data_IF_052512364652
#
_entry.id   IF_052512364652
#
_cell.length_a   1.000
_cell.length_b   1.000
_cell.length_c   1.000
_cell.angle_alpha   90.00
_cell.angle_beta   90.00
_cell.angle_gamma   90.00
#
_symmetry.space_group_name_H-M   'P 1'
#
loop_
_entity.id
_entity.type
_entity.pdbx_description
1 polymer ?
#
# COMPACT_ATOMS: atom_id res chain seq x y z
N UNK A 1 -13.99 9.66 25.06
CA UNK A 1 -14.40 8.95 23.79
C UNK A 1 -13.92 9.43 22.53
N UNK A 2 -13.25 10.33 22.26
CA UNK A 2 -12.64 10.26 21.35
C UNK A 2 -11.80 10.31 20.61
N UNK A 3 -11.57 9.16 21.32
CA UNK A 3 -10.46 8.80 19.99
C UNK A 3 -10.95 7.63 19.36
N UNK A 4 -12.06 7.12 19.06
CA UNK A 4 -12.73 7.11 17.66
C UNK A 4 -12.52 7.55 16.51
N UNK A 5 -13.01 9.17 17.15
CA UNK A 5 -12.60 9.80 15.59
C UNK A 5 -11.75 10.47 15.59
N UNK A 6 -10.03 9.90 16.32
CA UNK A 6 -8.68 10.45 16.01
C UNK A 6 -8.18 9.20 15.11
N UNK A 7 -9.13 8.01 14.98
CA UNK A 7 -8.95 6.74 14.18
C UNK A 7 -8.53 6.89 12.37
N UNK A 8 -7.58 7.14 12.01
CA UNK A 8 -7.24 7.32 10.32
C UNK A 8 -7.91 6.13 9.78
N UNK A 9 -8.33 6.55 8.81
CA UNK A 9 -8.62 5.70 8.04
C UNK A 9 -7.63 4.96 7.29
N UNK A 10 -7.40 3.07 7.09
CA UNK A 10 -6.66 2.28 6.74
C UNK A 10 -5.67 3.07 4.83
N UNK A 11 -6.39 3.12 4.21
CA UNK A 11 -5.79 3.58 3.38
C UNK A 11 -5.03 5.04 3.38
N UNK A 12 -5.78 5.82 3.97
CA UNK A 12 -5.01 7.32 4.66
C UNK A 12 -3.54 6.74 5.04
N UNK A 13 -3.46 5.86 6.34
CA UNK A 13 -2.11 5.27 6.41
C UNK A 13 -1.09 4.37 5.90
N UNK A 14 -1.52 4.46 4.98
CA UNK A 14 -0.76 3.31 4.22
C UNK A 14 -0.61 3.93 2.82
N UNK A 15 -0.92 5.17 2.75
CA UNK A 15 -0.85 6.29 1.74
C UNK A 15 0.59 7.24 2.43
N UNK A 16 0.26 7.56 3.28
CA UNK A 16 0.79 8.52 4.00
C UNK A 16 1.81 8.07 4.38
N UNK A 17 2.15 6.22 4.74
CA UNK A 17 3.60 5.78 5.02
C UNK A 17 4.28 5.77 3.49
N UNK A 18 3.50 5.40 2.33
CA UNK A 18 4.13 5.32 0.72
C UNK A 18 5.39 6.67 0.69
N UNK A 19 4.23 7.76 0.76
CA UNK A 19 4.69 9.15 0.76
C UNK A 19 5.89 9.06 1.85
N UNK A 20 6.25 8.75 2.88
CA UNK A 20 7.18 9.07 3.88
C UNK A 20 8.32 8.18 3.64
N UNK A 21 7.97 7.22 3.02
CA UNK A 21 9.15 6.22 2.37
C UNK A 21 9.88 6.80 1.27
N UNK A 22 9.01 7.74 0.41
CA UNK A 22 9.41 8.44 -0.86
C UNK A 22 9.91 9.91 -0.31
N UNK A 23 10.40 10.08 1.31
CA UNK A 23 10.48 11.48 2.02
C UNK A 23 9.60 12.55 1.62
N UNK A 24 8.43 11.98 1.60
CA UNK A 24 7.82 13.40 1.49
C UNK A 24 6.47 13.10 3.04
N UNK A 25 6.45 14.25 3.24
CA UNK A 25 5.65 14.41 4.27
C UNK A 25 4.29 15.21 4.02
N UNK A 26 2.71 13.79 4.60
CA UNK A 26 1.77 14.64 3.63
C UNK A 26 0.72 13.83 4.35
N UNK A 27 -0.56 14.47 4.85
CA UNK A 27 -1.75 13.56 5.47
C UNK A 27 -2.39 13.64 4.25
N UNK A 28 -2.87 12.44 3.62
CA UNK A 28 -3.66 12.41 2.57
C UNK A 28 -5.23 12.46 3.19
N UNK A 29 -5.37 12.38 4.06
CA UNK A 29 -6.96 12.49 4.76
C UNK A 29 -7.87 13.73 3.98
N UNK A 30 -7.40 14.38 3.61
CA UNK A 30 -8.19 15.52 3.34
C UNK A 30 -8.05 15.48 1.69
N UNK A 31 -6.93 14.79 1.09
CA UNK A 31 -7.24 14.00 -0.75
C UNK A 31 -8.25 13.71 -1.05
N UNK A 32 -8.51 12.13 0.14
CA UNK A 32 -9.50 10.94 -0.18
C UNK A 32 -10.44 11.95 0.00
N UNK A 33 -10.86 12.43 1.09
CA UNK A 33 -12.15 13.06 1.55
C UNK A 33 -12.54 14.30 0.40
N UNK A 34 -11.83 14.68 -0.29
CA UNK A 34 -12.39 15.35 -2.21
C UNK A 34 -12.29 14.57 -2.49
N UNK A 35 -12.72 12.88 -2.58
CA UNK A 35 -12.77 11.94 -3.96
C UNK A 35 -11.58 11.31 -4.42
N UNK A 36 -11.18 11.70 -4.23
CA UNK A 36 -9.63 11.46 -5.08
C UNK A 36 -9.09 10.33 -4.93
N UNK A 37 -8.31 9.42 -5.51
CA UNK A 37 -8.19 7.82 -5.64
C UNK A 37 -6.58 8.33 -5.03
N UNK A 38 -6.46 6.76 -4.75
CA UNK A 38 -5.42 6.65 -4.27
C UNK A 38 -3.96 6.65 -5.31
N UNK A 39 -4.28 6.14 -6.45
CA UNK A 39 -3.49 6.59 -7.78
C UNK A 39 -3.17 8.23 -8.10
N UNK A 40 -4.36 8.88 -8.10
CA UNK A 40 -4.04 10.50 -8.40
C UNK A 40 -3.42 11.24 -7.04
N UNK A 41 -3.67 10.71 -6.30
CA UNK A 41 -3.09 11.29 -4.63
C UNK A 41 -1.19 10.99 -4.39
N UNK A 42 -1.12 9.70 -5.19
CA UNK A 42 0.62 9.31 -5.41
C UNK A 42 1.23 10.21 -6.67
N UNK A 43 0.17 10.35 -7.55
CA UNK A 43 0.91 11.19 -8.79
C UNK A 43 1.36 12.50 -8.35
N UNK A 44 0.09 13.31 -7.78
CA UNK A 44 0.30 14.18 -7.46
C UNK A 44 1.16 14.52 -6.30
N UNK A 45 1.88 13.55 -5.56
CA UNK A 45 2.69 13.91 -4.45
C UNK A 45 4.02 13.41 -4.84
N UNK A 46 4.33 12.67 -5.81
CA UNK A 46 5.63 11.98 -6.00
C UNK A 46 6.26 12.53 -6.81
N UNK A 47 7.38 12.60 -7.60
CA UNK A 47 8.32 13.05 -8.60
C UNK A 47 9.42 12.34 -8.94
N UNK A 48 9.61 12.14 -10.40
CA UNK A 48 10.36 11.28 -10.74
C UNK A 48 10.23 9.45 -10.50
N UNK A 49 8.65 9.25 -10.65
CA UNK A 49 8.47 8.06 -10.27
C UNK A 49 6.93 8.00 -11.35
N UNK A 50 6.88 6.94 -11.49
CA UNK A 50 5.13 6.20 -12.28
C UNK A 50 5.09 5.42 -11.80
N UNK A 51 3.42 5.89 -11.19
CA UNK A 51 2.68 5.21 -10.81
C UNK A 51 1.97 4.07 -11.13
N UNK A 52 1.83 2.73 -10.38
CA UNK A 52 1.26 1.46 -11.63
C UNK A 52 0.19 1.07 -10.39
N UNK A 53 -1.00 1.08 -11.79
CA UNK A 53 -2.23 0.10 -10.88
C UNK A 53 -1.86 -0.96 -11.83
N UNK A 54 -1.71 -2.15 -10.36
CA UNK A 54 -1.40 -3.79 -10.66
C UNK A 54 -2.38 -4.22 -10.23
N UNK A 55 -3.87 -3.65 -10.43
CA UNK A 55 -5.19 -4.63 -10.52
C UNK A 55 -5.09 -5.72 -11.06
N UNK A 56 -5.07 -6.77 -11.12
CA UNK A 56 -5.02 -8.05 -11.25
C UNK A 56 -3.97 -8.71 -11.07
N UNK A 57 -3.00 -8.32 -11.31
CA UNK A 57 -1.82 -8.97 -11.13
C UNK A 57 -1.76 -9.88 -9.87
N UNK A 58 -0.76 -10.85 -9.55
CA UNK A 58 -0.81 -11.87 -8.43
C UNK A 58 0.23 -11.36 -7.73
N UNK A 59 0.06 -11.71 -5.95
CA UNK A 59 1.26 -11.68 -5.52
C UNK A 59 2.13 -11.31 -5.64
N UNK A 60 2.67 -12.78 -6.47
CA UNK A 60 4.41 -13.20 -6.53
C UNK A 60 4.79 -12.23 -7.61
N UNK A 61 3.92 -11.67 -8.47
CA UNK A 61 3.77 -10.30 -9.48
C UNK A 61 4.48 -9.36 -9.00
N UNK A 62 3.96 -8.51 -8.03
CA UNK A 62 3.90 -7.52 -7.58
C UNK A 62 5.12 -7.41 -6.41
N UNK A 63 5.52 -9.13 -5.97
CA UNK A 63 6.84 -8.71 -5.11
C UNK A 63 8.29 -8.37 -5.72
N UNK A 64 7.93 -8.17 -7.32
CA UNK A 64 8.65 -7.59 -7.97
C UNK A 64 9.30 -6.03 -7.43
N UNK A 65 8.49 -5.50 -7.19
CA UNK A 65 8.71 -3.87 -6.49
C UNK A 65 8.90 -3.71 -4.98
N UNK A 66 8.60 -4.71 -4.16
CA UNK A 66 8.93 -5.23 -2.60
C UNK A 66 10.40 -5.59 -2.96
N UNK A 67 10.74 -5.98 -3.88
CA UNK A 67 12.24 -6.59 -3.61
C UNK A 67 13.11 -5.74 -4.23
N UNK A 68 12.58 -4.70 -4.70
CA UNK A 68 13.71 -2.68 -4.97
C UNK A 68 13.38 -2.34 -3.69
N UNK A 69 13.16 -2.20 -2.68
CA UNK A 69 12.50 -1.84 -1.53
C UNK A 69 11.90 -1.00 -1.92
N UNK A 70 10.52 -1.14 -2.65
CA UNK A 70 9.27 -0.10 -2.69
C UNK A 70 8.18 -1.45 -2.46
N UNK A 71 7.12 -0.24 -1.45
CA UNK A 71 6.22 -0.66 -0.77
C UNK A 71 4.72 -0.93 -1.80
N UNK A 72 4.34 -2.05 -1.72
CA UNK A 72 2.54 -2.39 -2.76
C UNK A 72 2.16 -2.04 -1.52
N UNK A 73 0.72 -1.18 -1.74
CA UNK A 73 -0.50 -1.30 -1.57
C UNK A 73 -1.41 -1.88 -1.75
N UNK A 74 -2.05 -3.02 -0.96
CA UNK A 74 -3.37 -3.63 -1.35
C UNK A 74 -4.48 -2.92 -0.72
N UNK A 75 -5.52 -2.99 -1.42
CA UNK A 75 -6.70 -2.42 -1.04
C UNK A 75 -7.71 -3.56 -1.09
N UNK A 76 -8.04 -3.90 0.22
CA UNK A 76 -8.94 -4.99 0.25
C UNK A 76 -10.43 -4.93 -0.37
N UNK A 77 -11.16 -5.89 -0.49
CA UNK A 77 -12.50 -5.43 -1.26
C UNK A 77 -13.63 -4.88 -0.03
N UNK A 78 -13.05 -4.77 1.54
CA UNK A 78 -14.14 -4.12 1.73
C UNK A 78 -13.42 -2.46 2.29
N UNK A 79 -12.63 -1.95 1.33
CA UNK A 79 -12.13 -0.53 1.17
C UNK A 79 -11.11 -0.39 2.38
N UNK A 80 -10.92 -1.52 3.16
CA UNK A 80 -8.96 -1.91 3.78
C UNK A 80 -8.42 -1.74 3.05
N UNK A 81 -6.89 -1.26 3.69
CA UNK A 81 -5.74 -1.34 3.04
C UNK A 81 -4.67 -1.68 3.96
N UNK A 82 -3.69 -2.22 3.29
CA UNK A 82 -2.64 -2.72 3.73
C UNK A 82 -1.01 -2.57 2.60
N UNK A 83 0.02 -2.52 3.46
CA UNK A 83 1.30 -2.36 2.86
C UNK A 83 1.60 -3.71 2.69
N UNK A 84 2.53 -4.14 1.70
CA UNK A 84 3.51 -5.26 1.38
C UNK A 84 5.08 -4.46 1.45
N UNK A 85 5.88 -4.66 2.56
CA UNK A 85 6.41 -4.33 2.59
C UNK A 85 8.49 -4.77 2.49
N UNK A 86 8.21 -6.42 2.50
CA UNK A 86 9.31 -7.10 2.54
C UNK A 86 8.40 -8.76 2.17
N UNK A 87 9.24 -9.24 2.00
CA UNK A 87 9.50 -10.91 1.85
C UNK A 87 10.65 -12.14 1.43
N UNK A 88 10.17 -12.94 2.09
CA UNK A 88 11.51 -13.98 1.75
C UNK A 88 10.33 -15.09 1.15
N UNK A 89 11.36 -16.54 1.17
CA UNK A 89 10.33 -17.60 0.03
C UNK A 89 9.32 -18.04 0.61
N UNK A 90 9.31 -18.03 2.46
CA UNK A 90 7.97 -18.78 3.03
C UNK A 90 6.94 -17.72 3.46
N UNK A 91 7.39 -16.57 3.63
CA UNK A 91 6.42 -15.22 4.12
C UNK A 91 6.49 -13.70 3.40
N UNK A 92 5.37 -13.14 3.44
CA UNK A 92 5.20 -11.94 3.10
C UNK A 92 5.01 -10.86 5.01
N UNK A 93 5.56 -9.97 4.51
CA UNK A 93 6.08 -8.63 5.58
C UNK A 93 4.66 -7.99 5.32
N UNK A 94 4.00 -7.51 6.07
CA UNK A 94 2.81 -6.74 5.64
C UNK A 94 2.43 -5.93 6.99
N UNK A 95 2.53 -4.26 7.23
CA UNK A 95 2.25 -3.35 7.75
C UNK A 95 0.65 -3.39 7.98
N UNK A 96 0.36 -3.45 9.40
CA UNK A 96 -1.06 -3.29 9.62
C UNK A 96 -1.12 -1.39 9.95
N UNK A 97 -2.37 -0.98 9.54
CA UNK A 97 -2.05 0.25 9.15
C UNK A 97 -2.55 0.42 11.06
N UNK A 98 -3.33 -0.04 11.24
CA UNK A 98 -3.76 0.44 12.71
C UNK A 98 -3.08 0.54 14.10
N UNK A 99 -1.77 -0.39 13.52
CA UNK A 99 -0.85 0.03 14.73
C UNK A 99 0.11 0.35 14.17
N UNK A 100 0.57 0.53 13.20
CA UNK A 100 2.04 0.54 12.42
C UNK A 100 2.49 -0.72 12.25
N UNK A 101 2.44 -1.79 13.04
CA UNK A 101 3.32 -2.83 12.73
C UNK A 101 3.60 -3.73 11.96
N UNK A 102 4.60 -4.61 11.94
CA UNK A 102 4.80 -5.30 11.18
C UNK A 102 4.62 -6.54 11.27
N UNK A 103 3.97 -7.60 9.95
CA UNK A 103 3.95 -9.27 11.14
C UNK A 103 3.98 -10.05 9.79
N UNK A 104 4.64 -11.12 9.52
CA UNK A 104 4.94 -12.20 8.47
C UNK A 104 3.41 -12.55 8.56
N UNK A 105 3.11 -13.06 7.22
CA UNK A 105 1.75 -14.12 6.48
C UNK A 105 2.67 -15.49 5.83
N UNK A 106 1.97 -16.36 5.79
CA UNK A 106 3.00 -17.20 5.29
C UNK A 106 2.39 -17.02 3.76
N UNK A 107 3.35 -17.28 2.57
CA UNK A 107 3.66 -16.97 1.04
C UNK A 107 2.17 -17.40 0.37
N UNK A 108 2.05 -18.54 0.66
CA UNK A 108 0.98 -19.27 -0.14
C UNK A 108 -0.71 -18.58 0.76
N UNK A 109 -0.77 -18.48 2.10
CA UNK A 109 -1.77 -17.97 2.88
C UNK A 109 -2.35 -16.65 2.24
N UNK A 110 -0.68 -15.76 1.83
CA UNK A 110 -1.41 -14.32 1.62
C UNK A 110 -1.64 -14.18 0.05
N UNK A 111 -1.40 -15.37 -0.67
CA UNK A 111 -1.43 -15.21 -2.40
C UNK A 111 -2.93 -15.18 -2.02
N UNK A 112 -3.78 -16.15 -1.30
CA UNK A 112 -5.05 -16.50 -1.75
C UNK A 112 -6.05 -15.64 -1.02
N UNK A 113 -5.50 -15.02 -0.03
CA UNK A 113 -6.09 -13.71 0.99
C UNK A 113 -6.39 -12.75 0.08
N UNK A 114 -4.91 -12.41 -0.56
CA UNK A 114 -4.91 -11.32 -2.04
C UNK A 114 -5.98 -11.88 -2.58
N UNK A 115 -6.15 -12.63 -3.36
CA UNK A 115 -6.47 -13.12 -4.63
C UNK A 115 -8.12 -13.01 -4.36
N UNK A 116 -8.42 -13.43 -2.91
CA UNK A 116 -9.86 -13.32 -2.35
C UNK A 116 -10.46 -12.16 -2.30
N UNK A 117 -9.37 -10.82 -2.35
CA UNK A 117 -9.76 -9.89 -2.13
C UNK A 117 -9.56 -9.28 -3.97
N UNK A 118 -9.27 -9.70 -4.66
CA UNK A 118 -9.52 -9.43 -5.96
C UNK A 118 -8.00 -8.42 -6.64
N UNK A 119 -6.99 -9.07 -5.61
CA UNK A 119 -5.52 -8.28 -5.99
C UNK A 119 -5.36 -6.66 -6.34
N UNK A 120 -6.23 -5.78 -5.49
CA UNK A 120 -6.11 -4.65 -6.05
C UNK A 120 -4.79 -4.06 -5.64
N UNK A 121 -3.92 -4.22 -6.29
CA UNK A 121 -2.44 -3.49 -6.03
C UNK A 121 -2.24 -2.79 -6.85
N UNK A 122 -1.52 -1.53 -5.95
CA UNK A 122 -0.44 -0.34 -6.16
C UNK A 122 0.90 -0.01 -5.77
N UNK A 123 1.73 0.20 -6.64
CA UNK A 123 2.70 0.25 -6.40
C UNK A 123 3.36 1.70 -7.44
N UNK A 124 4.85 1.60 -7.52
CA UNK A 124 5.51 2.64 -8.68
C UNK A 124 6.75 2.31 -8.94
N UNK A 125 6.95 2.87 -9.59
CA UNK A 125 8.89 2.79 -10.35
C UNK A 125 9.29 4.03 -10.26
N UNK A 126 10.61 3.77 -10.16
CA UNK A 126 11.37 4.98 -10.17
C UNK A 126 12.06 5.37 -11.50
N UNK A 127 11.73 6.83 -12.15
CA UNK A 127 12.25 6.96 -13.47
C UNK A 127 13.28 7.15 -13.65
N UNK A 128 14.58 6.73 -14.68
CA UNK A 128 15.95 6.77 -14.41
C UNK A 128 15.59 8.14 -15.86
N UNK A 129 16.90 9.19 -15.33
CA UNK A 129 16.78 10.34 -16.43
C UNK A 129 18.45 9.64 -17.31
#
# INVERSE_FOLDING_TARGET
>A
EESVTDQKNSLTVCLDNILRHAGITRNTEYDLAQGKTAIQILEENMTGVQVLDLSGCSLDAVLYYVNQDIPVLAILEDGEAVLVTGFNEFNVVIMEPSTGKLYKKGMNDATTWFAENGNHFISYMKIEN
#
